data_IF_490299350086
#
_entry.id   IF_490299350086
#
_cell.length_a   1.000
_cell.length_b   1.000
_cell.length_c   1.000
_cell.angle_alpha   90.00
_cell.angle_beta   90.00
_cell.angle_gamma   90.00
#
_symmetry.space_group_name_H-M   'P 1'
#
loop_
_entity.id
_entity.type
_entity.pdbx_description
1 polymer ?
#
# COMPACT_ATOMS: atom_id res chain seq x y z
N UNK A 1 -18.21 1.30 -4.65
CA UNK A 1 -17.33 -0.09 -4.54
C UNK A 1 -16.69 -0.75 -5.78
N UNK A 2 -15.69 -1.07 -6.12
CA UNK A 2 -15.13 -1.49 -7.79
C UNK A 2 -14.51 -2.38 -7.40
N UNK A 3 -14.67 -3.93 -8.14
CA UNK A 3 -14.24 -5.44 -7.88
C UNK A 3 -13.07 -5.27 -9.29
N UNK A 4 -12.17 -6.04 -8.89
CA UNK A 4 -11.70 -6.33 -10.37
C UNK A 4 -10.49 -7.59 -9.92
N UNK A 5 -10.04 -8.29 -10.89
CA UNK A 5 -8.83 -9.18 -10.96
C UNK A 5 -7.50 -8.58 -10.87
N UNK A 6 -6.84 -9.70 -9.83
CA UNK A 6 -5.17 -8.77 -9.95
C UNK A 6 -4.29 -9.75 -9.78
N UNK A 7 -2.97 -9.73 -9.78
CA UNK A 7 -2.15 -10.83 -10.34
C UNK A 7 -1.27 -11.33 -9.18
N UNK A 8 -1.20 -11.70 -8.16
CA UNK A 8 0.13 -11.79 -6.83
C UNK A 8 0.42 -13.02 -6.75
N UNK A 9 1.68 -13.14 -6.92
CA UNK A 9 2.70 -14.08 -6.73
C UNK A 9 1.75 -15.94 -7.34
N UNK A 10 1.72 -15.01 -8.75
CA UNK A 10 0.94 -16.38 -9.39
C UNK A 10 -0.46 -16.68 -8.96
N UNK A 11 -0.98 -16.20 -8.21
CA UNK A 11 -2.15 -16.81 -8.36
C UNK A 11 -3.36 -15.15 -8.84
N UNK A 12 -4.55 -15.64 -9.22
CA UNK A 12 -5.53 -14.52 -9.53
C UNK A 12 -6.08 -14.28 -8.44
N UNK A 13 -6.25 -13.08 -7.44
CA UNK A 13 -7.21 -12.33 -6.42
C UNK A 13 -8.14 -11.38 -7.04
N UNK A 14 -9.05 -11.25 -5.87
CA UNK A 14 -10.20 -9.81 -6.57
C UNK A 14 -9.78 -8.87 -5.58
N UNK A 15 -8.97 -8.01 -5.97
CA UNK A 15 -9.30 -6.44 -5.58
C UNK A 15 -11.07 -5.87 -5.27
N UNK A 16 -11.11 -5.20 -4.10
CA UNK A 16 -12.38 -4.51 -3.72
C UNK A 16 -11.99 -3.06 -3.49
N UNK A 17 -12.12 -2.07 -4.10
CA UNK A 17 -11.72 -1.23 -3.88
C UNK A 17 -12.99 0.18 -4.13
N UNK A 18 -12.77 0.69 -2.86
CA UNK A 18 -13.75 2.11 -2.75
C UNK A 18 -13.04 3.47 -2.54
N UNK A 19 -13.32 4.76 -2.86
CA UNK A 19 -12.67 6.23 -3.09
C UNK A 19 -13.23 6.07 -1.49
N UNK A 20 -12.10 6.82 -1.11
CA UNK A 20 -11.68 7.95 0.25
C UNK A 20 -11.42 9.01 0.28
N UNK A 21 -11.68 9.65 1.45
CA UNK A 21 -10.96 10.99 1.84
C UNK A 21 -9.73 11.06 2.18
N UNK A 22 -9.43 9.41 3.02
CA UNK A 22 -8.24 9.01 4.10
C UNK A 22 -6.93 9.97 3.50
N UNK A 23 -5.78 10.43 3.99
CA UNK A 23 -4.82 10.82 3.64
C UNK A 23 -3.20 9.76 4.91
N UNK A 24 -2.31 9.75 3.92
CA UNK A 24 -1.23 9.03 3.85
C UNK A 24 -0.38 10.02 4.34
N UNK A 25 -0.03 9.78 5.61
CA UNK A 25 0.93 10.64 6.21
C UNK A 25 3.18 10.00 6.06
N UNK A 26 3.67 10.84 5.34
CA UNK A 26 4.70 10.20 5.75
C UNK A 26 5.47 11.77 5.92
N UNK A 27 6.35 11.72 7.58
CA UNK A 27 6.82 12.46 8.04
C UNK A 27 5.64 13.69 8.19
N UNK A 28 6.01 15.39 7.70
CA UNK A 28 5.45 16.62 8.06
C UNK A 28 4.32 16.02 6.36
N UNK A 29 4.78 15.77 5.04
CA UNK A 29 3.64 15.36 4.22
C UNK A 29 2.65 14.76 4.30
N UNK A 30 1.33 15.10 4.25
CA UNK A 30 0.44 14.54 3.88
C UNK A 30 0.00 14.56 2.47
N UNK A 31 -0.84 13.31 1.85
CA UNK A 31 -1.26 12.88 0.45
C UNK A 31 -2.42 12.30 0.92
N UNK A 32 -3.33 12.83 -0.05
CA UNK A 32 -5.16 12.12 -0.20
C UNK A 32 -4.69 10.55 -1.09
N UNK A 33 -5.32 9.47 -0.27
CA UNK A 33 -4.93 8.04 -1.13
C UNK A 33 -5.77 8.10 -1.86
N UNK A 34 -7.47 8.61 -2.54
CA UNK A 34 -8.62 8.86 -3.31
C UNK A 34 -8.79 7.52 -3.25
N UNK A 35 -8.60 6.45 -3.27
CA UNK A 35 -9.31 5.12 -3.43
C UNK A 35 -7.89 4.06 -2.44
N UNK A 36 -8.50 3.09 -1.53
CA UNK A 36 -8.34 2.28 -0.89
C UNK A 36 -8.89 0.57 -1.65
N UNK A 37 -7.85 -0.15 -1.33
CA UNK A 37 -8.35 -1.52 -1.72
C UNK A 37 -8.35 -2.78 -0.62
N UNK A 38 -9.56 -3.62 -0.40
CA UNK A 38 -8.83 -4.81 0.28
C UNK A 38 -8.62 -5.88 -0.63
N UNK A 39 -8.10 -6.74 -0.23
CA UNK A 39 -7.69 -8.10 -1.37
C UNK A 39 -8.25 -9.15 -0.77
N UNK A 40 -8.80 -10.12 -1.90
CA UNK A 40 -9.27 -11.54 -1.39
C UNK A 40 -9.04 -12.32 -2.18
N UNK A 41 -9.02 -13.65 -1.45
CA UNK A 41 -7.92 -14.91 -2.08
C UNK A 41 -7.11 -14.94 -1.76
N UNK A 42 -6.52 -14.17 -0.89
CA UNK A 42 -4.34 -14.57 -0.56
C UNK A 42 -4.72 -16.28 -0.02
N UNK A 43 -3.84 -17.03 -0.24
CA UNK A 43 -3.46 -18.29 0.08
C UNK A 43 -2.72 -18.32 1.51
N UNK A 44 -3.06 -19.51 2.23
CA UNK A 44 -2.30 -19.33 3.09
C UNK A 44 -0.46 -18.77 3.81
N UNK A 45 0.29 -19.59 2.95
CA UNK A 45 1.00 -19.36 2.59
C UNK A 45 1.32 -17.01 2.41
N UNK A 46 0.78 -17.10 1.58
CA UNK A 46 1.00 -15.47 1.15
C UNK A 46 0.56 -14.81 2.37
N UNK A 47 -0.64 -14.68 3.05
CA UNK A 47 -0.87 -14.15 4.46
C UNK A 47 -0.14 -14.37 5.56
N UNK A 48 0.66 -15.43 5.54
CA UNK A 48 1.62 -15.97 6.87
C UNK A 48 3.13 -15.01 6.03
N UNK A 49 3.44 -15.17 4.78
CA UNK A 49 4.42 -14.36 4.37
C UNK A 49 4.23 -12.58 4.77
N UNK A 50 3.44 -12.18 4.28
CA UNK A 50 3.13 -10.95 4.68
C UNK A 50 2.91 -9.93 6.19
N UNK A 51 2.29 -11.04 6.62
CA UNK A 51 2.22 -10.95 8.08
C UNK A 51 3.76 -11.10 9.27
N UNK A 52 4.55 -12.21 8.59
CA UNK A 52 5.99 -12.48 9.61
C UNK A 52 6.53 -10.88 8.61
N UNK A 53 6.57 -10.09 7.54
CA UNK A 53 7.52 -9.29 7.41
C UNK A 53 6.63 -7.89 7.95
N UNK A 54 6.15 -8.20 9.03
CA UNK A 54 5.53 -7.10 9.67
C UNK A 54 4.28 -6.18 8.74
N UNK A 55 4.06 -6.11 7.61
CA UNK A 55 3.24 -5.26 6.75
C UNK A 55 1.71 -5.48 6.99
N UNK A 56 1.19 -4.67 7.94
CA UNK A 56 -0.22 -4.11 8.39
C UNK A 56 -0.65 -3.90 7.13
N UNK A 57 -0.20 -3.32 5.99
CA UNK A 57 -1.02 -2.82 4.93
C UNK A 57 0.22 -2.51 3.21
N UNK A 58 -0.45 -2.66 2.38
CA UNK A 58 0.33 -2.56 0.91
C UNK A 58 0.00 -1.23 0.32
N UNK A 59 1.58 -0.26 0.48
CA UNK A 59 1.02 0.82 -0.26
C UNK A 59 1.31 1.20 -2.18
N UNK A 60 0.51 1.30 -3.06
CA UNK A 60 1.06 1.11 -4.33
C UNK A 60 2.11 2.39 -4.90
N UNK A 61 2.64 2.33 -5.65
CA UNK A 61 3.09 3.15 -6.42
C UNK A 61 3.16 4.51 -7.15
N UNK A 62 1.54 4.96 -7.42
CA UNK A 62 0.69 5.98 -8.04
C UNK A 62 0.77 6.63 -6.52
N UNK A 63 0.95 6.97 -5.29
CA UNK A 63 1.27 7.42 -4.15
C UNK A 63 2.33 8.34 -4.26
N UNK A 64 4.04 7.67 -4.84
CA UNK A 64 5.19 8.03 -4.99
C UNK A 64 4.95 8.97 -6.40
N UNK A 65 4.43 8.95 -7.31
CA UNK A 65 4.43 9.83 -8.45
C UNK A 65 5.06 11.01 -8.48
N UNK A 66 6.31 11.34 -8.73
CA UNK A 66 6.69 12.63 -9.22
C UNK A 66 6.75 13.11 -7.70
N UNK A 67 7.30 12.39 -7.17
CA UNK A 67 8.02 12.85 -5.80
C UNK A 67 9.31 11.59 -5.71
N UNK A 68 10.08 12.04 -4.47
CA UNK A 68 10.93 10.41 -3.82
C UNK A 68 10.52 10.85 -2.35
N UNK A 69 10.77 9.49 -1.82
CA UNK A 69 10.67 8.95 -1.04
C UNK A 69 12.16 8.40 -0.23
N UNK A 70 12.13 9.22 0.77
CA UNK A 70 13.46 9.15 1.72
C UNK A 70 13.16 8.53 3.09
N UNK A 71 14.16 7.23 3.01
CA UNK A 71 14.28 6.42 4.33
C UNK A 71 15.49 6.78 5.04
N UNK A 72 15.66 7.02 6.49
CA UNK A 72 16.42 7.41 6.92
C UNK A 72 16.19 6.13 8.02
N UNK A 73 17.10 5.07 8.10
CA UNK A 73 17.23 4.01 8.57
C UNK A 73 18.41 3.96 10.03
N UNK A 74 19.12 5.16 9.93
CA UNK A 74 19.79 5.65 11.37
C UNK A 74 19.38 6.17 12.20
N UNK A 75 18.56 7.44 11.27
CA UNK A 75 17.31 8.02 12.32
C UNK A 75 15.45 7.52 12.72
N UNK A 76 15.39 6.41 11.48
CA UNK A 76 14.38 5.50 11.64
C UNK A 76 13.25 6.53 11.45
N UNK A 77 13.41 7.77 10.48
CA UNK A 77 12.54 8.42 9.55
C UNK A 77 12.25 8.26 9.01
N UNK A 78 10.81 8.94 7.66
CA UNK A 78 10.94 8.35 6.79
C UNK A 78 10.19 10.07 6.41
N UNK A 79 10.45 10.80 4.92
CA UNK A 79 9.48 12.02 4.49
C UNK A 79 9.69 11.64 3.17
N UNK A 80 8.80 12.78 2.18
CA UNK A 80 8.91 12.93 0.82
C UNK A 80 9.30 14.26 0.44
N UNK A 81 9.69 14.22 -0.97
CA UNK A 81 10.02 15.28 -1.55
C UNK A 81 9.54 15.82 -2.82
N UNK A 82 9.29 16.99 -3.22
CA UNK A 82 8.77 17.07 -4.73
C UNK A 82 10.50 17.09 -5.47
#
# INVERSE_FOLDING_TARGET
MISYTVRSWGQVLTAHSVDTDAVARFGAVELPLGQISHIQGMGLLQEMAISSLGVGGLVGNKLFLGRQLIVDTGRREITMVS
#
